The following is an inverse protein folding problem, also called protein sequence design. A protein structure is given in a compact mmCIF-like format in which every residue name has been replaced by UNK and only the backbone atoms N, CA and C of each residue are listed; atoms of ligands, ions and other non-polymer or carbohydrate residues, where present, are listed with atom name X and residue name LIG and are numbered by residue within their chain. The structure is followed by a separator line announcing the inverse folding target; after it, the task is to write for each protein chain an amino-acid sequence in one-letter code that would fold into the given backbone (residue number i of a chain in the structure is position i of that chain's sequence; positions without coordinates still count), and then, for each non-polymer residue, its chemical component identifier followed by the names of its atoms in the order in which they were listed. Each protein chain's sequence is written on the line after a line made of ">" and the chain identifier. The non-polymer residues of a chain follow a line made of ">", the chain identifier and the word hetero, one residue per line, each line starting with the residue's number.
data_IF_134003540097
#
_entry.id   IF_134003540097
#
_cell.length_a   1.000
_cell.length_b   1.000
_cell.length_c   1.000
_cell.angle_alpha   90.00
_cell.angle_beta   90.00
_cell.angle_gamma   90.00
#
_symmetry.space_group_name_H-M   'P 1'
#
loop_
_entity.id
_entity.type
_entity.pdbx_description
1 polymer ?
#
# COMPACT_ATOMS: atom_id res chain seq x y z
N UNK A 1 27.03 18.64 11.77
CA UNK A 1 25.80 19.53 11.59
C UNK A 1 24.59 19.27 10.89
N UNK A 2 23.36 19.13 11.68
CA UNK A 2 22.44 18.48 11.37
C UNK A 2 21.67 19.41 10.59
N UNK A 3 21.20 19.88 9.06
CA UNK A 3 21.04 20.86 8.53
C UNK A 3 19.33 20.51 7.52
N UNK A 4 18.49 19.75 8.51
CA UNK A 4 17.83 19.43 7.72
C UNK A 4 16.59 19.49 8.85
N UNK A 5 15.87 20.83 8.59
CA UNK A 5 14.23 20.69 9.17
C UNK A 5 13.20 19.33 9.15
N UNK A 6 13.34 18.73 10.63
CA UNK A 6 12.54 17.75 10.38
C UNK A 6 11.28 18.56 10.41
N UNK A 7 10.30 19.13 8.97
CA UNK A 7 9.33 19.69 9.30
C UNK A 7 8.27 18.27 8.71
N UNK A 8 7.39 18.06 10.19
CA UNK A 8 6.58 17.49 10.22
C UNK A 8 4.92 18.13 9.77
N UNK A 9 4.08 17.57 8.65
CA UNK A 9 3.13 18.09 8.67
C UNK A 9 1.78 18.10 9.53
N UNK A 10 1.50 19.17 10.10
CA UNK A 10 0.20 18.86 11.43
C UNK A 10 -0.91 18.06 10.65
N UNK A 11 -1.43 17.99 9.75
CA UNK A 11 -2.31 17.26 9.01
C UNK A 11 -2.39 16.09 9.50
N UNK A 12 -0.80 15.23 8.71
CA UNK A 12 0.08 14.31 8.87
C UNK A 12 -0.02 13.32 10.41
N UNK A 13 0.50 14.31 11.20
CA UNK A 13 0.73 13.96 12.69
C UNK A 13 -0.44 13.95 13.49
N UNK A 14 -1.49 14.66 13.48
CA UNK A 14 -2.74 14.31 13.53
C UNK A 14 -3.39 13.07 13.37
N UNK A 15 -3.49 12.82 11.33
CA UNK A 15 -4.02 12.00 11.53
C UNK A 15 -3.52 10.69 11.57
N UNK A 16 -2.08 10.38 11.89
CA UNK A 16 -1.45 9.39 12.68
C UNK A 16 -1.85 9.10 14.31
N UNK A 17 -1.70 10.11 14.37
CA UNK A 17 -2.31 10.47 16.05
C UNK A 17 -3.89 10.11 16.37
N UNK A 18 -4.77 10.01 15.66
CA UNK A 18 -6.09 9.82 15.51
C UNK A 18 -5.96 8.44 15.00
N UNK A 19 -5.56 7.96 13.74
CA UNK A 19 -5.15 6.23 14.16
C UNK A 19 -5.04 5.45 14.85
N UNK A 20 -3.86 5.81 15.54
CA UNK A 20 -2.92 5.19 16.62
C UNK A 20 -4.26 5.16 17.65
N UNK A 21 -4.79 6.38 17.87
CA UNK A 21 -5.91 6.36 18.91
C UNK A 21 -7.33 5.33 18.72
N UNK A 22 -8.07 5.53 17.30
CA UNK A 22 -9.12 4.47 17.07
C UNK A 22 -8.34 2.95 17.15
N UNK A 23 -6.82 2.94 16.69
CA UNK A 23 -6.73 1.15 17.01
C UNK A 23 -6.89 0.71 18.12
N UNK A 24 -5.78 1.42 19.15
CA UNK A 24 -6.16 1.62 20.72
C UNK A 24 -7.62 1.14 21.19
N UNK A 25 -8.46 2.35 20.66
CA UNK A 25 -9.77 2.35 21.39
C UNK A 25 -10.38 0.83 20.80
N UNK A 26 -10.27 0.70 19.92
CA UNK A 26 -11.44 -0.27 18.95
C UNK A 26 -10.93 -1.97 19.29
N UNK A 27 -9.49 -1.82 19.51
CA UNK A 27 -9.04 -3.16 20.41
C UNK A 27 -9.25 -3.15 22.25
N UNK A 28 -9.79 -2.24 22.71
CA UNK A 28 -9.94 -1.99 24.17
C UNK A 28 -11.36 -2.31 24.18
N UNK A 29 -11.99 -1.63 23.16
CA UNK A 29 -13.68 -2.40 23.25
C UNK A 29 -13.90 -3.53 22.89
N UNK A 30 -13.10 -4.22 21.64
CA UNK A 30 -13.15 -5.51 21.63
C UNK A 30 -12.35 -6.42 22.56
N UNK A 31 -12.24 -6.28 23.89
CA UNK A 31 -11.65 -6.85 25.28
C UNK A 31 -10.26 -7.58 24.61
N UNK A 32 -9.36 -5.93 24.03
CA UNK A 32 -7.66 -6.45 23.90
C UNK A 32 -7.46 -7.42 23.01
N UNK A 33 -8.19 -7.83 22.11
CA UNK A 33 -7.96 -8.30 20.55
C UNK A 33 -7.81 -7.14 19.86
N UNK A 34 -6.23 -8.31 18.85
CA UNK A 34 -5.73 -7.64 17.87
C UNK A 34 -6.62 -6.91 17.08
N UNK A 35 -6.23 -5.88 16.35
CA UNK A 35 -7.02 -5.30 15.13
C UNK A 35 -6.72 -5.43 13.44
N UNK A 36 -7.42 -6.06 12.71
CA UNK A 36 -7.17 -6.21 11.53
C UNK A 36 -7.38 -4.61 10.75
N UNK A 37 -6.17 -4.38 10.16
CA UNK A 37 -6.14 -3.28 9.22
C UNK A 37 -6.47 -3.56 7.68
N UNK A 38 -7.51 -3.20 7.34
CA UNK A 38 -7.58 -3.54 5.27
C UNK A 38 -7.73 -1.94 5.02
N UNK A 39 -7.17 -2.13 4.23
CA UNK A 39 -6.66 -0.56 3.04
C UNK A 39 -6.53 -0.92 1.64
N UNK A 40 -7.11 0.36 0.91
CA UNK A 40 -6.93 -0.38 -0.55
C UNK A 40 -6.12 0.36 -1.37
N UNK A 41 -5.51 0.55 -2.37
CA UNK A 41 -4.45 1.24 -3.48
C UNK A 41 -3.45 1.78 -2.43
N UNK A 42 -3.14 3.52 -2.89
CA UNK A 42 -2.43 4.15 -1.83
C UNK A 42 -2.65 3.75 -0.79
N UNK A 43 -3.61 3.56 0.25
CA UNK A 43 -3.80 3.41 1.55
C UNK A 43 -2.86 2.19 2.27
N UNK A 44 -2.72 1.11 1.11
CA UNK A 44 -1.85 0.27 1.72
C UNK A 44 -0.05 0.30 1.87
N UNK A 45 0.22 1.41 0.80
CA UNK A 45 1.58 2.57 1.17
C UNK A 45 1.47 3.27 2.58
N UNK A 46 0.45 3.71 3.05
CA UNK A 46 -0.20 4.86 4.02
C UNK A 46 0.25 3.53 5.54
N UNK A 47 -0.45 2.85 5.52
CA UNK A 47 -0.73 1.52 6.14
C UNK A 47 0.84 0.92 6.07
N UNK A 48 1.63 0.64 5.48
CA UNK A 48 3.22 0.09 5.78
C UNK A 48 3.66 1.35 6.38
N UNK A 49 3.71 2.62 5.42
CA UNK A 49 4.25 4.01 6.64
C UNK A 49 4.04 3.61 7.93
N UNK A 50 2.60 3.50 8.24
CA UNK A 50 2.16 3.77 9.98
C UNK A 50 2.97 2.62 10.73
N UNK A 51 3.25 1.18 10.14
CA UNK A 51 3.84 0.29 11.09
C UNK A 51 5.36 0.39 11.23
N UNK A 52 5.49 0.84 9.80
CA UNK A 52 7.41 1.02 9.95
C UNK A 52 7.63 2.37 10.97
N UNK A 53 7.27 2.41 12.21
CA UNK A 53 7.66 3.52 12.87
C UNK A 53 8.91 4.26 12.53
N UNK A 54 8.57 5.43 11.76
CA UNK A 54 9.07 7.02 11.52
C UNK A 54 8.60 7.60 10.21
N UNK A 55 8.45 9.20 10.58
CA UNK A 55 8.22 10.28 9.67
C UNK A 55 7.46 10.17 7.89
N UNK A 56 6.30 11.03 8.28
CA UNK A 56 5.33 11.10 7.15
C UNK A 56 5.94 12.22 6.05
N UNK A 57 5.40 11.40 5.00
CA UNK A 57 4.97 12.54 3.72
C UNK A 57 5.78 14.04 3.32
N UNK A 58 6.23 13.95 2.51
CA UNK A 58 7.01 15.20 2.33
C UNK A 58 7.38 15.38 1.08
N UNK A 59 7.29 14.05 0.12
CA UNK A 59 7.43 14.01 -1.12
C UNK A 59 6.87 13.69 -2.23
N UNK A 60 5.52 13.79 -1.86
CA UNK A 60 4.28 13.42 -3.11
C UNK A 60 4.30 14.98 -3.70
N UNK A 61 4.54 16.19 -3.57
CA UNK A 61 4.45 17.45 -3.76
C UNK A 61 5.41 17.77 -4.65
N UNK A 62 6.29 17.49 -5.33
CA UNK A 62 7.06 18.03 -6.46
C UNK A 62 5.89 17.73 -7.88
N UNK A 63 6.21 16.23 -7.69
CA UNK A 63 5.71 15.83 -9.07
C UNK A 63 4.64 16.25 -9.85
N UNK A 64 3.26 17.14 -9.84
CA UNK A 64 2.48 17.55 -10.55
C UNK A 64 3.13 19.14 -11.18
N UNK A 65 4.43 19.06 -11.01
CA UNK A 65 4.86 20.79 -11.36
C UNK A 65 5.16 21.84 -10.48
N UNK A 66 5.34 20.85 -9.44
CA UNK A 66 5.71 22.37 -8.37
C UNK A 66 7.23 21.87 -7.50
N UNK A 67 8.38 22.99 -7.73
CA UNK A 67 9.48 23.01 -8.11
C UNK A 67 10.41 23.05 -7.11
N UNK A 68 9.54 22.85 -5.76
CA UNK A 68 9.60 22.61 -4.43
C UNK A 68 9.65 21.24 -3.66
N UNK A 69 8.94 20.01 -4.27
CA UNK A 69 8.86 18.78 -3.56
C UNK A 69 9.84 17.64 -3.93
N UNK A 70 10.87 17.68 -4.80
CA UNK A 70 11.81 16.65 -5.39
C UNK A 70 13.28 16.23 -4.49
N UNK A 71 13.54 17.70 -4.38
CA UNK A 71 14.06 17.37 -2.98
C UNK A 71 13.47 16.73 -2.03
N UNK A 72 12.28 17.00 -1.82
CA UNK A 72 11.09 15.96 -0.95
C UNK A 72 11.21 14.78 -1.79
N UNK A 73 11.10 14.38 -2.85
CA UNK A 73 10.44 12.83 -3.64
C UNK A 73 12.02 12.36 -3.35
N UNK A 74 13.21 12.76 -3.41
CA UNK A 74 14.58 12.29 -3.60
C UNK A 74 14.95 11.88 -1.33
N UNK A 75 14.59 12.64 -0.59
CA UNK A 75 14.32 12.36 0.73
C UNK A 75 13.92 11.89 1.62
N UNK A 76 12.56 11.78 0.72
CA UNK A 76 11.13 11.18 1.29
C UNK A 76 10.14 10.41 0.36
N UNK A 77 10.08 10.00 -0.66
CA UNK A 77 9.99 8.90 -1.42
C UNK A 77 10.36 7.96 -1.86
N UNK A 78 11.60 8.43 -2.59
CA UNK A 78 12.76 7.41 -3.20
C UNK A 78 13.03 6.32 -1.88
N UNK A 79 13.23 6.92 -1.09
CA UNK A 79 13.23 5.90 0.00
C UNK A 79 12.37 5.13 0.51
N UNK A 80 11.30 5.82 0.45
CA UNK A 80 10.15 4.61 0.66
C UNK A 80 9.31 3.54 -0.52
N UNK A 81 9.88 3.68 -1.35
CA UNK A 81 9.90 2.88 -2.50
C UNK A 81 11.45 2.40 -3.15
N UNK A 82 12.61 2.65 -2.77
CA UNK A 82 13.76 2.36 -2.67
C UNK A 82 13.33 0.51 -1.67
N UNK A 83 13.09 1.13 -0.53
CA UNK A 83 12.76 -0.24 -0.10
C UNK A 83 11.50 -0.51 0.58
N UNK A 84 10.89 -1.46 0.55
CA UNK A 84 9.44 -1.84 1.06
C UNK A 84 9.83 -2.34 2.72
N UNK A 85 9.24 -1.37 3.49
CA UNK A 85 9.84 -2.23 4.89
C UNK A 85 8.97 -3.19 5.18
N UNK A 86 9.88 -4.09 6.07
CA UNK A 86 9.08 -4.95 6.58
C UNK A 86 8.14 -4.96 8.02
N UNK A 87 6.93 -4.69 8.15
CA UNK A 87 6.31 -4.02 9.27
C UNK A 87 5.77 -5.17 10.38
N UNK A 88 6.97 -6.55 9.94
CA UNK A 88 6.84 -7.39 11.27
C UNK A 88 5.19 -7.97 12.25
N UNK A 89 4.42 -7.67 10.76
CA UNK A 89 3.28 -8.42 11.22
C UNK A 89 3.03 -8.96 10.29
N UNK A 90 1.43 -10.20 10.32
CA UNK A 90 1.14 -10.84 9.10
C UNK A 90 0.44 -9.89 7.72
N UNK A 91 0.74 -9.89 7.03
CA UNK A 91 0.31 -9.35 5.92
C UNK A 91 -0.37 -10.20 4.67
N UNK A 92 -1.84 -9.67 4.38
CA UNK A 92 -2.32 -10.73 2.96
C UNK A 92 -2.23 -9.49 2.08
N UNK A 93 -1.53 -9.64 1.08
CA UNK A 93 -1.99 -8.98 -0.08
C UNK A 93 -2.63 -9.44 -1.04
N UNK A 94 -4.32 -8.96 -1.60
CA UNK A 94 -5.23 -9.13 -2.25
C UNK A 94 -4.95 -8.55 -3.47
N UNK A 95 -4.91 -8.97 -5.21
CA UNK A 95 -4.95 -7.78 -6.43
C UNK A 95 -5.82 -8.65 -7.44
N UNK A 96 -6.30 -7.92 -8.62
CA UNK A 96 -6.52 -8.39 -9.45
C UNK A 96 -5.64 -8.70 -10.51
N UNK A 97 -5.69 -9.64 -11.37
CA UNK A 97 -4.46 -9.68 -12.97
C UNK A 97 -5.49 -9.94 -13.71
N UNK A 98 -4.99 -10.10 -14.76
CA UNK A 98 -5.59 -10.17 -16.21
C UNK A 98 -6.38 -9.45 -16.89
N UNK A 99 -6.02 -8.04 -16.30
CA UNK A 99 -6.73 -6.86 -16.72
C UNK A 99 -5.63 -5.63 -17.73
N UNK A 100 -6.02 -5.59 -18.71
CA UNK A 100 -5.19 -5.20 -19.77
C UNK A 100 -4.64 -3.60 -19.20
N UNK A 101 -3.11 -3.15 -18.74
CA UNK A 101 -2.83 -2.42 -18.04
C UNK A 101 -1.59 -1.92 -18.57
N UNK A 102 -1.69 -0.17 -18.53
CA UNK A 102 -0.32 0.44 -19.65
C UNK A 102 0.88 0.10 -18.20
N UNK A 103 1.51 -0.26 -18.98
CA UNK A 103 3.50 -0.35 -19.12
C UNK A 103 4.25 0.77 -19.42
N UNK A 104 4.21 1.54 -20.52
CA UNK A 104 4.99 2.06 -21.56
C UNK A 104 4.02 2.89 -22.70
N UNK A 105 4.62 4.44 -22.07
CA UNK A 105 4.01 5.55 -22.90
C UNK A 105 5.05 5.54 -24.22
N UNK A 106 4.70 5.98 -25.09
CA UNK A 106 5.68 6.35 -26.17
C UNK A 106 4.96 7.84 -27.34
N UNK A 107 5.67 8.81 -26.49
CA UNK A 107 5.29 10.19 -26.69
C UNK A 107 6.07 10.13 -28.28
N UNK A 108 5.46 10.77 -29.53
CA UNK A 108 6.37 10.85 -30.48
C UNK A 108 7.06 12.75 -30.32
N UNK A 109 7.27 13.07 -31.81
CA UNK A 109 8.08 14.29 -31.88
C UNK A 109 7.05 15.91 -31.47
N UNK A 110 5.82 15.24 -31.36
CA UNK A 110 4.49 16.80 -30.77
C UNK A 110 4.69 16.34 -29.01
N UNK A 111 5.50 15.50 -28.70
CA UNK A 111 5.81 16.02 -26.94
C UNK A 111 4.42 15.79 -26.14
N UNK A 112 4.65 16.09 -24.98
CA UNK A 112 3.27 15.54 -24.40
C UNK A 112 1.67 16.19 -24.94
N UNK A 113 1.94 17.10 -25.74
CA UNK A 113 0.20 17.72 -26.42
C UNK A 113 -0.36 16.64 -26.67
N UNK A 114 0.25 15.50 -27.15
CA UNK A 114 -0.61 14.50 -28.01
C UNK A 114 -0.81 13.11 -27.68
N UNK A 115 -2.00 12.29 -27.22
CA UNK A 115 -2.20 11.30 -26.61
C UNK A 115 -0.79 10.27 -27.05
N UNK A 116 -0.44 9.85 -26.10
CA UNK A 116 0.60 8.83 -26.45
C UNK A 116 0.20 7.34 -26.94
N UNK A 117 1.01 6.99 -27.94
CA UNK A 117 0.79 5.01 -28.24
C UNK A 117 1.30 4.09 -26.48
N UNK A 118 0.41 3.45 -26.62
CA UNK A 118 0.48 2.83 -25.13
C UNK A 118 0.61 1.40 -25.28
N UNK A 119 1.37 0.95 -24.80
CA UNK A 119 2.10 -0.57 -24.89
C UNK A 119 1.05 -1.14 -23.34
N UNK A 120 0.57 -2.32 -23.08
CA UNK A 120 -0.13 -2.63 -21.85
C UNK A 120 0.63 -4.03 -22.08
N UNK A 121 0.79 -4.53 -20.86
CA UNK A 121 0.76 -5.75 -20.66
C UNK A 121 -0.22 -6.20 -19.15
N UNK A 122 0.22 -7.27 -18.26
CA UNK A 122 -0.48 -7.90 -17.32
C UNK A 122 -0.98 -6.36 -15.75
N UNK A 123 -1.76 -6.77 -15.23
CA UNK A 123 -1.69 -5.91 -14.18
C UNK A 123 -3.65 -6.30 -14.00
N UNK A 124 -3.76 -4.75 -13.25
CA UNK A 124 -5.57 -4.68 -12.69
C UNK A 124 -6.11 -3.52 -13.50
N UNK A 125 -5.39 -3.04 -14.48
CA UNK A 125 -6.13 -2.07 -15.70
C UNK A 125 -5.66 -0.94 -14.96
N UNK A 126 -4.78 -0.54 -13.90
CA UNK A 126 -4.13 1.07 -13.09
C UNK A 126 -2.90 0.42 -12.75
N UNK A 127 -2.53 -0.89 -11.69
CA UNK A 127 -1.55 -1.23 -11.52
C UNK A 127 -0.69 -2.73 -11.83
N UNK A 128 0.34 -2.22 -12.95
CA UNK A 128 0.82 -3.59 -13.44
C UNK A 128 0.91 -4.81 -12.64
N UNK A 129 1.69 -5.39 -13.07
CA UNK A 129 1.60 -6.85 -12.44
C UNK A 129 3.08 -6.98 -11.62
N UNK A 130 4.48 -6.46 -12.52
CA UNK A 130 5.59 -6.50 -11.52
C UNK A 130 5.27 -5.15 -10.28
N UNK A 131 4.32 -4.68 -9.73
CA UNK A 131 4.27 -3.52 -9.06
C UNK A 131 3.01 -4.60 -7.95
N UNK A 132 2.29 -5.16 -8.63
CA UNK A 132 1.71 -6.11 -7.67
C UNK A 132 2.21 -6.96 -6.72
N UNK A 133 3.49 -7.47 -7.68
CA UNK A 133 3.99 -8.85 -6.93
C UNK A 133 5.40 -8.41 -6.34
N UNK A 134 5.47 -6.92 -6.17
CA UNK A 134 6.93 -6.44 -5.81
C UNK A 134 7.19 -6.69 -4.05
N UNK A 135 5.96 -6.92 -3.34
CA UNK A 135 6.21 -7.88 -2.25
C UNK A 135 6.70 -9.29 -2.06
N UNK A 136 6.54 -9.97 -2.71
CA UNK A 136 6.78 -10.97 -3.21
C UNK A 136 8.46 -11.22 -2.84
N UNK A 137 8.99 -10.27 -3.80
CA UNK A 137 10.49 -10.63 -4.37
C UNK A 137 10.81 -9.63 -3.04
N UNK A 138 10.41 -8.32 -2.62
CA UNK A 138 11.07 -7.29 -1.70
C UNK A 138 10.96 -8.27 0.10
N UNK A 139 10.43 -9.16 0.43
CA UNK A 139 10.15 -9.91 1.86
C UNK A 139 10.52 -11.12 1.93
N UNK A 140 10.73 -12.36 0.76
CA UNK A 140 11.29 -13.63 0.21
C UNK A 140 12.27 -14.20 0.99
N UNK A 141 13.30 -13.11 1.86
CA UNK A 141 14.52 -13.89 2.72
C UNK A 141 14.20 -13.09 3.87
N UNK A 142 13.18 -12.28 4.58
CA UNK A 142 13.37 -11.61 5.64
C UNK A 142 12.62 -12.77 6.58
N UNK A 143 13.30 -13.68 7.65
CA UNK A 143 12.71 -14.73 8.84
C UNK A 143 11.52 -14.18 9.31
N UNK A 144 11.25 -13.09 9.92
CA UNK A 144 10.14 -12.37 10.88
C UNK A 144 9.00 -12.02 10.09
N UNK A 145 9.02 -12.07 8.70
CA UNK A 145 7.19 -11.39 7.77
C UNK A 145 6.87 -12.46 7.30
N UNK A 146 5.74 -12.64 7.73
CA UNK A 146 4.62 -13.39 7.42
C UNK A 146 3.62 -12.74 5.78
N UNK A 147 4.10 -13.18 4.46
CA UNK A 147 3.03 -12.47 3.20
C UNK A 147 2.33 -13.77 2.89
N UNK A 148 0.87 -13.14 2.72
CA UNK A 148 0.36 -14.37 1.72
C UNK A 148 -0.36 -13.05 0.71
N UNK A 149 -0.09 -13.96 -0.23
CA UNK A 149 -0.29 -13.03 -1.80
C UNK A 149 -1.39 -14.15 -2.45
N UNK A 150 -2.68 -13.15 -2.64
CA UNK A 150 -3.81 -13.87 -3.40
C UNK A 150 -4.35 -12.70 -4.48
N UNK A 151 -4.16 -13.35 -6.01
CA UNK A 151 -4.33 -13.10 -6.66
C UNK A 151 -5.68 -13.40 -7.49
N UNK A 152 -6.36 -12.30 -7.95
CA UNK A 152 -7.63 -12.60 -8.45
C UNK A 152 -7.73 -12.41 -9.88
N UNK A 153 -8.09 -13.32 -10.74
CA UNK A 153 -7.71 -13.15 -12.65
C UNK A 153 -9.35 -12.20 -12.64
N UNK A 154 -9.15 -11.40 -13.87
CA UNK A 154 -10.06 -10.59 -14.16
C UNK A 154 -10.89 -9.88 -13.60
N UNK A 155 -10.36 -9.21 -12.01
CA UNK A 155 -10.73 -8.21 -10.98
C UNK A 155 -9.96 -6.83 -11.60
N UNK A 156 -10.51 -5.91 -11.68
CA UNK A 156 -9.56 -4.78 -12.00
C UNK A 156 -9.30 -3.99 -10.75
N UNK A 157 -8.52 -3.06 -10.59
CA UNK A 157 -8.47 -2.10 -9.68
C UNK A 157 -10.10 -1.96 -8.74
N UNK A 158 -10.72 -1.18 -9.62
CA UNK A 158 -11.50 -0.64 -9.10
C UNK A 158 -12.95 -1.38 -8.75
N UNK A 159 -13.01 -2.65 -9.29
CA UNK A 159 -13.99 -3.44 -9.41
C UNK A 159 -13.63 -4.59 -7.75
N UNK A 160 -12.24 -4.79 -7.24
CA UNK A 160 -11.80 -5.51 -6.64
C UNK A 160 -12.88 -5.34 -5.15
N UNK A 161 -13.23 -3.76 -5.02
CA UNK A 161 -14.71 -4.04 -4.16
C UNK A 161 -15.69 -3.81 -4.39
N UNK A 162 -16.29 -4.73 -5.62
CA UNK A 162 -17.86 -4.82 -5.71
C UNK A 162 -17.82 -5.98 -6.34
N UNK A 163 -16.81 -6.68 -6.97
CA UNK A 163 -17.23 -7.60 -8.03
C UNK A 163 -16.85 -8.53 -6.02
N UNK A 164 -18.33 -9.83 -6.61
CA UNK A 164 -18.53 -11.20 -6.03
C UNK A 164 -17.79 -11.92 -5.25
N UNK A 165 -17.21 -12.18 -6.59
CA UNK A 165 -15.78 -13.38 -6.31
C UNK A 165 -14.55 -12.81 -5.69
N UNK A 166 -14.33 -11.46 -5.66
CA UNK A 166 -13.43 -10.82 -5.09
C UNK A 166 -14.12 -10.08 -3.73
N UNK A 167 -15.07 -9.59 -3.74
CA UNK A 167 -15.48 -9.62 -1.72
C UNK A 167 -15.40 -10.99 -1.40
N UNK A 168 -16.08 -11.96 -1.89
CA UNK A 168 -16.27 -13.25 -0.76
C UNK A 168 -14.84 -13.93 -0.49
N UNK A 169 -13.77 -13.52 -1.33
CA UNK A 169 -12.19 -13.67 -1.23
C UNK A 169 -12.20 -13.13 0.16
N UNK A 170 -11.92 -11.50 0.11
CA UNK A 170 -11.63 -10.78 0.70
C UNK A 170 -12.48 -10.88 2.70
N UNK A 171 -13.70 -11.21 2.15
CA UNK A 171 -14.41 -11.98 3.66
C UNK A 171 -14.12 -12.83 4.32
N UNK A 172 -13.38 -13.72 3.34
CA UNK A 172 -13.56 -15.08 3.71
C UNK A 172 -11.75 -15.08 4.33
N UNK A 173 -11.07 -14.29 3.98
CA UNK A 173 -9.90 -13.96 4.62
C UNK A 173 -9.35 -13.27 5.90
N UNK A 174 -10.70 -12.25 6.08
CA UNK A 174 -10.78 -11.60 6.88
C UNK A 174 -11.35 -12.50 8.21
N UNK A 175 -12.39 -13.80 7.78
CA UNK A 175 -13.11 -14.31 8.76
C UNK A 175 -11.95 -15.34 9.32
N UNK A 176 -11.16 -16.08 8.33
CA UNK A 176 -9.88 -16.72 8.56
C UNK A 176 -9.06 -16.05 9.62
N UNK A 177 -8.89 -15.26 9.11
CA UNK A 177 -7.83 -14.52 10.26
C UNK A 177 -8.30 -14.46 11.50
N UNK A 178 -9.61 -13.60 11.86
CA UNK A 178 -10.43 -13.39 13.15
C UNK A 178 -10.87 -15.02 13.72
N UNK A 179 -10.69 -15.60 12.74
CA UNK A 179 -11.26 -17.36 13.80
C UNK A 179 -9.43 -17.44 14.47
N UNK A 180 -8.34 -17.70 13.48
CA UNK A 180 -7.16 -17.99 13.86
C UNK A 180 -6.63 -17.12 14.94
N UNK A 181 -6.97 -15.51 15.26
CA UNK A 181 -6.46 -15.02 16.22
C UNK A 181 -7.55 -15.60 17.66
N UNK A 182 -9.31 -15.88 17.36
CA UNK A 182 -9.85 -16.16 18.50
C UNK A 182 -9.42 -17.56 19.05
N UNK A 183 -8.91 -18.41 17.98
CA UNK A 183 -8.26 -19.95 18.58
C UNK A 183 -6.72 -19.69 19.44
N UNK A 184 -6.08 -18.84 18.97
CA UNK A 184 -4.45 -18.47 19.89
C UNK A 184 -4.65 -18.14 21.05
N UNK A 185 -5.97 -16.56 21.18
CA UNK A 185 -6.39 -16.56 22.77
C UNK A 185 -6.97 -16.84 23.67
N UNK A 186 -7.31 -18.88 22.93
CA UNK A 186 -8.21 -19.56 23.57
C UNK A 186 -6.46 -20.48 24.62
N UNK A 187 -5.63 -20.42 23.60
CA UNK A 187 -4.24 -21.21 24.27
C UNK A 187 -3.59 -20.72 25.01
#
# INVERSE_FOLDING_TARGET
>A
MDWLPKATSNVGSKFLSDLKNLIESTSNSNGGRPVILLSHSLGGLFVLQFLDRIQLLGAFLQDIGFPEGVRPYKTRVLPLVQSLPNPQVPVTCIFGGGVKTPETLFYGDCGFDKRPEVVYGDGDGTVNMVSLMALESAWDSRENQSLKVIKIPGVSHTSILKDGTALDRIISEISSINYEISTSLLR
#
